data_IF_821390903159
#
_entry.id   IF_821390903159
#
_cell.length_a   1.000
_cell.length_b   1.000
_cell.length_c   1.000
_cell.angle_alpha   90.00
_cell.angle_beta   90.00
_cell.angle_gamma   90.00
#
_symmetry.space_group_name_H-M   'P 1'
#
loop_
_entity.id
_entity.type
_entity.pdbx_description
1 polymer ?
#
# COMPACT_ATOMS: atom_id res chain seq x y z
N UNK A 1 -34.79 -64.61 14.63
CA UNK A 1 -33.82 -63.52 13.96
C UNK A 1 -33.82 -62.20 14.00
N UNK A 2 -33.32 -61.43 15.13
CA UNK A 2 -33.45 -59.90 15.14
C UNK A 2 -33.76 -59.29 13.55
N UNK A 3 -33.98 -58.28 13.12
CA UNK A 3 -34.29 -57.88 12.20
C UNK A 3 -33.54 -56.44 12.77
N UNK A 4 -31.84 -56.01 12.10
CA UNK A 4 -31.09 -55.33 11.78
C UNK A 4 -32.20 -54.12 11.41
N UNK A 5 -32.18 -53.37 12.84
CA UNK A 5 -33.09 -51.98 12.43
C UNK A 5 -32.42 -51.17 11.82
N UNK A 6 -31.98 -50.68 10.81
CA UNK A 6 -31.38 -49.66 9.84
C UNK A 6 -31.40 -48.37 10.64
N UNK A 7 -30.57 -47.91 10.54
CA UNK A 7 -30.63 -46.51 11.80
C UNK A 7 -30.74 -46.00 10.90
N UNK A 8 -31.64 -45.21 10.31
CA UNK A 8 -31.73 -43.60 9.47
C UNK A 8 -31.74 -42.59 10.18
N UNK A 9 -31.15 -41.90 9.80
CA UNK A 9 -30.57 -40.24 10.05
C UNK A 9 -31.77 -39.77 11.12
N UNK A 10 -32.92 -39.88 10.62
CA UNK A 10 -34.32 -39.31 11.44
C UNK A 10 -34.94 -40.26 12.31
N UNK A 11 -34.14 -41.21 12.59
CA UNK A 11 -33.91 -41.85 13.88
C UNK A 11 -33.00 -41.48 15.02
N UNK A 12 -31.93 -40.98 15.07
CA UNK A 12 -31.40 -40.29 15.95
C UNK A 12 -31.93 -38.93 16.60
N UNK A 13 -31.67 -39.08 18.06
CA UNK A 13 -32.37 -37.82 18.58
C UNK A 13 -31.54 -36.77 17.92
N UNK A 14 -32.11 -35.45 18.73
CA UNK A 14 -32.60 -34.18 17.88
C UNK A 14 -30.25 -33.81 18.16
N UNK A 15 -30.14 -33.84 19.78
CA UNK A 15 -28.84 -33.36 19.92
C UNK A 15 -27.72 -33.76 19.03
N UNK A 16 -27.34 -35.50 19.04
CA UNK A 16 -26.52 -36.17 18.05
C UNK A 16 -26.79 -35.70 16.67
N UNK A 17 -28.13 -35.52 16.21
CA UNK A 17 -28.32 -35.13 14.49
C UNK A 17 -27.65 -33.10 14.61
N UNK A 18 -28.11 -32.63 15.63
CA UNK A 18 -27.68 -31.22 15.99
C UNK A 18 -26.11 -31.01 15.23
N UNK A 19 -25.21 -31.82 16.26
CA UNK A 19 -23.92 -31.84 16.03
C UNK A 19 -23.33 -32.38 14.66
N UNK A 20 -24.25 -33.15 14.35
CA UNK A 20 -24.07 -33.68 12.99
C UNK A 20 -23.62 -32.06 12.02
N UNK A 21 -24.80 -31.78 11.61
CA UNK A 21 -25.72 -30.47 11.42
C UNK A 21 -24.44 -29.47 11.64
N UNK A 22 -23.89 -29.27 12.55
CA UNK A 22 -23.06 -28.68 12.98
C UNK A 22 -21.66 -28.40 12.64
N UNK A 23 -21.39 -29.63 11.35
CA UNK A 23 -19.95 -29.81 10.57
C UNK A 23 -20.24 -29.09 9.18
N UNK A 24 -21.85 -29.05 9.05
CA UNK A 24 -21.94 -28.76 7.31
C UNK A 24 -21.75 -27.11 7.19
N UNK A 25 -21.45 -27.06 5.60
CA UNK A 25 -21.45 -25.95 5.46
C UNK A 25 -23.16 -25.21 5.13
N UNK A 26 -23.16 -24.41 4.89
CA UNK A 26 -24.62 -23.47 4.70
C UNK A 26 -25.26 -24.30 3.26
N UNK A 27 -24.59 -24.75 2.19
CA UNK A 27 -25.29 -25.08 1.26
C UNK A 27 -25.68 -26.48 1.80
N UNK A 28 -24.91 -27.58 2.40
CA UNK A 28 -25.05 -28.61 2.66
C UNK A 28 -26.66 -28.64 3.66
N UNK A 29 -26.78 -27.82 4.48
CA UNK A 29 -27.29 -27.19 5.62
C UNK A 29 -29.42 -26.88 4.56
N UNK A 30 -28.87 -25.78 3.80
CA UNK A 30 -30.23 -25.77 2.62
C UNK A 30 -30.48 -27.05 2.12
N UNK A 31 -29.72 -27.99 1.63
CA UNK A 31 -30.14 -29.30 0.94
C UNK A 31 -30.84 -29.90 2.16
N UNK A 32 -30.10 -30.22 3.14
CA UNK A 32 -31.19 -30.99 4.28
C UNK A 32 -32.44 -30.67 4.62
N UNK A 33 -32.28 -29.39 5.08
CA UNK A 33 -33.34 -28.38 4.87
C UNK A 33 -34.65 -29.44 4.10
N UNK A 34 -34.38 -29.47 2.58
CA UNK A 34 -35.61 -30.05 1.89
C UNK A 34 -36.30 -30.86 2.01
N UNK A 35 -34.82 -32.53 2.56
CA UNK A 35 -35.61 -33.25 2.46
C UNK A 35 -36.27 -34.27 3.28
N UNK A 36 -36.71 -33.50 4.80
CA UNK A 36 -38.00 -33.83 5.33
C UNK A 36 -37.91 -32.97 6.49
N UNK A 37 -39.55 -32.72 6.77
CA UNK A 37 -39.82 -31.56 8.08
C UNK A 37 -38.88 -31.42 9.07
N UNK A 38 -38.20 -32.58 9.83
CA UNK A 38 -37.45 -32.42 10.94
C UNK A 38 -36.30 -31.61 10.98
N UNK A 39 -35.66 -32.38 9.35
CA UNK A 39 -34.48 -31.64 9.48
C UNK A 39 -34.35 -30.20 9.17
N UNK A 40 -35.99 -29.78 8.30
CA UNK A 40 -35.97 -28.80 7.88
C UNK A 40 -36.53 -27.62 9.50
N UNK A 41 -36.72 -28.16 10.23
CA UNK A 41 -36.60 -27.52 11.96
C UNK A 41 -35.34 -27.55 12.32
N UNK A 42 -34.71 -28.42 12.35
CA UNK A 42 -32.56 -28.61 12.67
C UNK A 42 -32.26 -27.73 12.12
N UNK A 43 -32.47 -27.70 10.49
CA UNK A 43 -31.39 -26.82 9.74
C UNK A 43 -31.51 -25.50 10.01
N UNK A 44 -33.08 -25.01 10.77
CA UNK A 44 -33.00 -23.80 11.07
C UNK A 44 -32.68 -23.48 12.24
N UNK A 45 -31.82 -24.17 13.43
CA UNK A 45 -31.31 -23.87 14.66
C UNK A 45 -30.49 -22.71 14.64
N UNK A 46 -30.69 -21.56 15.63
CA UNK A 46 -29.72 -20.71 15.20
C UNK A 46 -28.32 -20.60 15.25
N UNK A 47 -27.75 -21.88 16.72
CA UNK A 47 -26.63 -21.91 16.86
C UNK A 47 -25.68 -22.29 15.52
N UNK A 48 -26.26 -23.22 14.63
CA UNK A 48 -25.78 -23.18 13.17
C UNK A 48 -25.47 -22.36 12.31
N UNK A 49 -26.75 -21.06 12.27
CA UNK A 49 -26.61 -20.27 11.43
C UNK A 49 -25.09 -19.17 11.78
N UNK A 50 -25.19 -18.71 13.37
CA UNK A 50 -24.83 -17.95 14.00
C UNK A 50 -22.85 -18.48 13.26
N UNK A 51 -22.71 -19.55 13.73
CA UNK A 51 -21.46 -19.97 13.22
C UNK A 51 -21.26 -20.00 11.96
N UNK A 52 -21.82 -19.69 10.92
CA UNK A 52 -21.89 -19.80 9.38
C UNK A 52 -21.79 -18.44 9.27
N UNK A 53 -22.55 -17.20 10.06
CA UNK A 53 -22.61 -15.64 9.86
C UNK A 53 -20.69 -15.59 10.60
N UNK A 54 -20.31 -16.10 11.40
CA UNK A 54 -18.87 -15.96 12.38
C UNK A 54 -18.21 -16.07 11.06
N UNK A 55 -18.17 -17.52 10.35
CA UNK A 55 -17.42 -17.68 9.51
C UNK A 55 -17.23 -17.39 8.43
N UNK A 56 -18.22 -17.08 7.98
CA UNK A 56 -17.87 -16.52 6.50
C UNK A 56 -17.82 -14.88 6.47
N UNK A 57 -18.59 -14.26 7.52
CA UNK A 57 -19.03 -12.56 7.28
C UNK A 57 -18.73 -11.97 8.40
N UNK A 58 -18.00 -12.62 9.64
CA UNK A 58 -17.33 -11.83 10.71
C UNK A 58 -18.70 -11.67 11.56
N UNK A 59 -19.75 -11.87 11.70
CA UNK A 59 -20.93 -10.92 12.04
C UNK A 59 -20.47 -11.46 13.61
N UNK A 60 -21.13 -10.52 14.50
CA UNK A 60 -21.12 -10.20 15.99
C UNK A 60 -22.67 -10.91 16.36
N UNK A 61 -22.65 -11.10 17.99
CA UNK A 61 -24.05 -10.92 18.67
C UNK A 61 -24.44 -9.12 18.71
N UNK A 62 -23.58 -8.15 18.42
CA UNK A 62 -24.13 -6.65 18.39
C UNK A 62 -24.45 -6.66 17.01
N UNK A 63 -24.28 -6.93 15.80
CA UNK A 63 -24.54 -6.95 14.46
C UNK A 63 -25.94 -7.21 14.42
N UNK A 64 -26.19 -8.22 14.66
CA UNK A 64 -27.48 -9.06 15.44
C UNK A 64 -28.84 -8.10 15.94
N UNK A 65 -27.82 -7.67 17.26
CA UNK A 65 -28.75 -6.83 18.21
C UNK A 65 -29.34 -6.16 17.01
N UNK A 66 -28.78 -5.12 16.53
CA UNK A 66 -28.92 -4.21 16.07
C UNK A 66 -30.38 -4.34 14.72
N UNK A 67 -29.74 -5.60 14.38
CA UNK A 67 -31.30 -5.76 13.38
C UNK A 67 -32.34 -6.14 13.56
N UNK A 68 -32.44 -7.02 14.90
CA UNK A 68 -33.25 -7.98 15.49
C UNK A 68 -33.82 -8.92 14.66
N UNK A 69 -33.04 -9.55 13.53
CA UNK A 69 -33.22 -10.42 12.80
C UNK A 69 -32.53 -11.86 13.42
N UNK A 70 -33.11 -13.27 13.20
CA UNK A 70 -32.74 -14.31 13.06
C UNK A 70 -31.56 -14.62 12.60
N UNK A 71 -30.69 -15.63 13.53
CA UNK A 71 -28.94 -15.45 12.13
C UNK A 71 -29.41 -16.19 10.79
N UNK A 72 -30.12 -17.19 11.05
CA UNK A 72 -30.74 -17.73 9.65
C UNK A 72 -31.06 -16.37 8.36
N UNK A 73 -31.46 -15.08 9.05
CA UNK A 73 -32.38 -14.09 7.92
C UNK A 73 -30.88 -13.48 7.94
N UNK A 74 -29.92 -13.16 9.06
CA UNK A 74 -28.76 -11.71 8.97
C UNK A 74 -27.61 -13.45 8.18
N UNK A 75 -27.48 -14.00 7.83
CA UNK A 75 -27.13 -14.85 6.49
C UNK A 75 -27.43 -14.61 5.20
N UNK A 76 -29.00 -15.38 5.51
CA UNK A 76 -29.42 -15.09 3.88
C UNK A 76 -29.64 -13.48 3.45
N UNK A 77 -29.54 -12.14 4.58
CA UNK A 77 -29.06 -11.26 3.31
C UNK A 77 -28.06 -11.01 2.91
N UNK A 78 -27.21 -11.47 3.66
CA UNK A 78 -25.35 -11.00 3.63
C UNK A 78 -25.17 -11.82 2.57
N UNK A 79 -25.58 -12.92 2.08
CA UNK A 79 -25.73 -14.20 0.92
C UNK A 79 -26.32 -13.12 -0.15
N UNK A 80 -27.37 -12.57 -0.23
CA UNK A 80 -28.07 -12.02 -1.23
C UNK A 80 -27.36 -11.26 -1.86
N UNK A 81 -26.58 -9.96 -0.87
CA UNK A 81 -25.82 -8.75 -1.47
C UNK A 81 -24.26 -9.64 -1.35
N UNK A 82 -23.24 -10.25 -0.67
CA UNK A 82 -21.85 -10.56 -1.18
C UNK A 82 -22.30 -12.12 -1.27
N UNK A 83 -22.98 -12.92 -1.71
CA UNK A 83 -22.56 -14.67 -1.44
C UNK A 83 -22.00 -14.92 -3.07
N UNK A 84 -21.73 -13.92 -3.92
CA UNK A 84 -20.96 -13.94 -5.24
C UNK A 84 -19.08 -14.31 -4.48
N UNK A 85 -18.93 -13.51 -3.34
CA UNK A 85 -17.90 -13.17 -2.94
C UNK A 85 -17.64 -13.95 -1.41
N UNK A 86 -18.47 -15.01 -1.29
CA UNK A 86 -18.15 -15.57 0.35
C UNK A 86 -17.06 -16.12 0.21
N UNK A 87 -16.47 -17.05 -0.85
CA UNK A 87 -14.69 -17.46 -0.41
C UNK A 87 -13.98 -16.45 -0.12
N UNK A 88 -14.13 -14.90 -0.24
CA UNK A 88 -13.07 -14.30 -0.53
C UNK A 88 -13.49 -12.80 0.95
N UNK A 89 -14.22 -13.07 1.38
CA UNK A 89 -15.14 -11.99 2.14
C UNK A 89 -14.42 -12.04 3.72
N UNK A 90 -14.20 -13.08 4.06
CA UNK A 90 -13.82 -13.14 5.04
C UNK A 90 -12.42 -12.38 5.62
N UNK A 91 -12.03 -13.10 4.45
CA UNK A 91 -10.27 -12.72 4.42
C UNK A 91 -10.39 -10.94 4.44
N UNK A 92 -10.33 -10.47 3.53
CA UNK A 92 -10.72 -9.32 2.83
C UNK A 92 -11.18 -8.47 3.98
N UNK A 93 -12.64 -8.73 4.07
CA UNK A 93 -13.38 -7.81 6.05
C UNK A 93 -12.13 -8.14 7.15
N UNK A 94 -11.78 -9.11 7.14
CA UNK A 94 -11.09 -9.27 8.26
C UNK A 94 -9.82 -8.38 7.91
N UNK A 95 -8.78 -8.33 7.10
CA UNK A 95 -7.81 -7.53 6.50
C UNK A 95 -8.01 -5.68 6.65
N UNK A 96 -9.45 -5.33 6.36
CA UNK A 96 -9.79 -3.80 5.98
C UNK A 96 -9.91 -3.73 7.73
N UNK A 97 -10.77 -4.12 8.50
CA UNK A 97 -10.59 -4.37 9.98
C UNK A 97 -9.17 -3.96 10.73
N UNK A 98 -8.80 -5.00 10.48
CA UNK A 98 -7.49 -4.87 11.45
C UNK A 98 -6.50 -3.41 10.79
N UNK A 99 -6.57 -3.25 9.24
CA UNK A 99 -5.96 -1.90 9.04
C UNK A 99 -6.40 -0.74 9.07
N UNK A 100 -7.80 -0.59 9.29
CA UNK A 100 -8.70 0.69 9.96
C UNK A 100 -8.15 0.82 11.43
N UNK A 101 -8.31 -0.66 12.14
CA UNK A 101 -7.83 -0.73 13.72
C UNK A 101 -6.36 0.28 14.30
N UNK A 102 -5.74 -0.06 13.64
CA UNK A 102 -4.50 -0.10 13.76
C UNK A 102 -4.09 1.42 13.22
N UNK A 103 -4.23 1.34 12.08
CA UNK A 103 -4.36 3.22 11.24
C UNK A 103 -5.06 4.07 11.63
N UNK A 104 -6.34 3.83 12.32
CA UNK A 104 -7.37 4.56 13.38
C UNK A 104 -6.80 5.60 14.47
N UNK A 105 -5.57 4.46 15.13
CA UNK A 105 -4.61 4.64 16.22
C UNK A 105 -3.12 5.50 15.87
N UNK A 106 -2.91 5.38 14.89
CA UNK A 106 -1.62 5.85 14.07
C UNK A 106 -1.59 7.07 13.32
N UNK A 107 -2.12 6.58 12.24
CA UNK A 107 -2.47 7.76 11.24
C UNK A 107 -4.10 7.45 11.07
N UNK A 108 -4.40 8.29 11.87
CA UNK A 108 -6.33 8.63 11.60
C UNK A 108 -6.79 9.26 10.44
N UNK A 109 -5.92 10.20 9.41
CA UNK A 109 -6.27 10.93 8.59
C UNK A 109 -6.28 10.23 7.27
N UNK A 110 -5.26 8.79 7.32
CA UNK A 110 -5.74 7.80 6.44
C UNK A 110 -6.73 7.21 6.38
N UNK A 111 -7.05 6.79 7.82
CA UNK A 111 -8.80 6.18 7.60
C UNK A 111 -9.54 7.35 7.16
N UNK A 112 -9.97 8.24 7.27
CA UNK A 112 -10.64 9.33 7.22
C UNK A 112 -10.59 9.54 5.57
N UNK A 113 -9.47 9.25 4.79
CA UNK A 113 -9.77 9.10 3.04
C UNK A 113 -10.26 8.12 2.69
N UNK A 114 -11.05 7.01 3.58
CA UNK A 114 -11.65 6.04 2.72
C UNK A 114 -12.80 6.36 2.12
N UNK A 115 -13.21 5.82 1.13
CA UNK A 115 -14.18 6.14 0.15
C UNK A 115 -15.57 4.66 0.91
N UNK A 116 -16.68 4.98 0.72
CA UNK A 116 -17.89 4.17 1.13
C UNK A 116 -17.23 2.96 -0.16
N UNK A 117 -17.89 1.77 0.46
CA UNK A 117 -18.21 0.79 -1.00
C UNK A 117 -18.72 1.55 -1.88
N UNK A 118 -18.34 0.73 -3.48
CA UNK A 118 -18.42 1.12 -4.47
C UNK A 118 -20.24 -0.35 -4.51
N UNK A 119 -21.13 0.29 -5.05
CA UNK A 119 -22.30 -0.99 -5.72
C UNK A 119 -22.02 -1.82 -6.79
N UNK A 120 -22.74 -2.59 -6.80
CA UNK A 120 -22.47 -3.56 -7.63
C UNK A 120 -22.81 -3.16 -9.14
N UNK A 121 -24.06 -2.60 -9.49
CA UNK A 121 -24.16 -1.70 -10.38
C UNK A 121 -22.92 -1.02 -10.95
N UNK A 122 -22.28 -0.18 -9.82
CA UNK A 122 -21.14 0.70 -10.37
C UNK A 122 -20.04 0.14 -10.79
N UNK A 123 -19.57 -1.31 -10.30
CA UNK A 123 -18.84 -2.24 -10.86
C UNK A 123 -18.96 -2.39 -11.92
N UNK A 124 -20.48 -3.22 -12.65
CA UNK A 124 -20.85 -3.68 -13.35
C UNK A 124 -20.75 -2.35 -14.53
N UNK A 125 -20.72 -1.35 -14.60
CA UNK A 125 -20.66 -0.14 -15.47
C UNK A 125 -19.25 -0.30 -15.49
N UNK A 126 -18.14 -0.18 -14.75
CA UNK A 126 -16.57 -0.41 -15.19
C UNK A 126 -15.97 -1.59 -15.77
N UNK A 127 -17.01 -2.41 -15.58
CA UNK A 127 -16.53 -3.58 -16.31
C UNK A 127 -17.11 -3.42 -18.01
N UNK A 128 -18.29 -2.94 -18.42
CA UNK A 128 -18.54 -2.32 -19.65
C UNK A 128 -17.43 -1.63 -20.05
N UNK A 129 -17.19 -0.81 -19.53
CA UNK A 129 -16.45 0.54 -19.57
C UNK A 129 -15.12 -0.01 -20.51
N UNK A 130 -14.25 -0.80 -19.80
CA UNK A 130 -13.08 -1.30 -19.88
C UNK A 130 -12.85 -2.26 -20.78
N UNK A 131 -13.74 -3.30 -21.07
CA UNK A 131 -14.56 -4.21 -21.65
C UNK A 131 -13.83 -5.75 -20.73
N UNK A 132 -13.20 -5.33 -19.64
CA UNK A 132 -13.02 -6.72 -18.98
C UNK A 132 -13.17 -6.92 -17.81
N UNK A 133 -13.73 -8.27 -16.78
CA UNK A 133 -14.17 -8.75 -16.30
C UNK A 133 -12.88 -8.42 -15.19
N UNK A 134 -13.92 -8.04 -14.01
CA UNK A 134 -13.16 -7.51 -12.62
C UNK A 134 -12.77 -9.11 -12.08
N UNK A 135 -11.77 -9.45 -11.35
CA UNK A 135 -12.06 -10.05 -10.49
C UNK A 135 -12.65 -10.58 -9.00
N UNK A 136 -13.13 -11.56 -8.90
CA UNK A 136 -13.67 -11.19 -7.39
C UNK A 136 -13.58 -10.64 -6.24
N UNK A 137 -12.07 -11.24 -6.11
CA UNK A 137 -11.66 -10.39 -4.81
C UNK A 137 -11.18 -8.91 -4.69
N UNK A 138 -11.22 -8.66 -5.82
CA UNK A 138 -11.02 -7.21 -6.06
C UNK A 138 -12.60 -6.53 -5.91
N UNK A 139 -13.22 -7.31 -6.90
CA UNK A 139 -14.78 -6.97 -6.57
C UNK A 139 -15.09 -6.95 -4.94
N UNK A 140 -15.03 -7.76 -4.08
CA UNK A 140 -14.99 -7.89 -3.14
C UNK A 140 -15.02 -6.41 -2.08
N UNK A 141 -13.53 -6.86 -2.57
CA UNK A 141 -12.91 -5.39 -1.66
C UNK A 141 -13.26 -4.37 -1.67
N UNK A 142 -13.11 -3.86 -3.39
CA UNK A 142 -14.03 -2.28 -3.23
C UNK A 142 -15.70 -2.32 -3.19
N UNK A 143 -16.34 -3.42 -2.30
CA UNK A 143 -17.34 -3.45 -1.91
C UNK A 143 -17.56 -3.01 -0.61
N UNK A 144 -16.21 -3.34 0.04
CA UNK A 144 -16.56 -3.17 1.12
C UNK A 144 -15.68 -1.63 1.48
N UNK A 145 -14.33 -1.10 0.40
CA UNK A 145 -14.45 0.19 0.20
C UNK A 145 -13.57 0.36 -0.77
N UNK A 146 -14.09 1.53 -1.53
CA UNK A 146 -13.74 2.31 -2.79
C UNK A 146 -12.67 2.86 -3.04
N UNK A 147 -11.31 2.58 -2.87
CA UNK A 147 -9.96 3.35 -2.78
C UNK A 147 -10.23 4.54 -1.65
N UNK A 148 -9.15 5.02 -1.67
CA UNK A 148 -9.01 6.32 -1.12
C UNK A 148 -9.51 7.49 -1.65
N UNK A 149 -9.76 8.67 -1.32
CA UNK A 149 -9.84 9.83 -1.56
C UNK A 149 -8.12 10.49 -1.95
N UNK A 150 -7.67 10.91 -3.03
CA UNK A 150 -6.43 11.23 -3.17
C UNK A 150 -6.31 12.27 -2.27
N UNK A 151 -5.08 11.72 -1.73
CA UNK A 151 -4.91 12.67 -0.32
C UNK A 151 -3.33 12.19 -0.10
N UNK A 152 -2.60 13.45 0.78
CA UNK A 152 -1.22 12.58 1.34
C UNK A 152 -1.68 12.51 2.76
N UNK A 153 -1.01 11.49 3.49
CA UNK A 153 -0.27 10.27 2.89
C UNK A 153 -1.35 9.13 2.40
N UNK A 154 -0.84 8.89 1.36
CA UNK A 154 -1.82 7.26 0.42
C UNK A 154 -1.45 6.23 1.09
N UNK A 155 -2.65 5.60 1.01
CA UNK A 155 -2.45 4.44 2.05
C UNK A 155 -2.14 3.41 1.82
N UNK A 156 -1.50 2.73 0.31
CA UNK A 156 -0.37 1.81 -0.08
C UNK A 156 0.98 2.78 0.74
N UNK A 157 1.25 3.34 1.34
CA UNK A 157 2.54 3.36 1.99
C UNK A 157 3.62 4.32 1.05
N UNK A 158 4.71 4.47 0.91
CA UNK A 158 6.37 5.07 0.38
C UNK A 158 7.13 3.91 0.75
N UNK A 159 7.73 3.83 -1.19
CA UNK A 159 8.82 3.51 -0.90
C UNK A 159 10.44 4.11 -0.64
N UNK A 160 10.36 5.00 -0.17
CA UNK A 160 11.12 6.23 -0.02
C UNK A 160 11.17 7.31 0.92
N UNK A 161 11.45 7.08 1.86
CA UNK A 161 11.80 7.70 3.16
C UNK A 161 11.87 9.74 2.89
N UNK A 162 12.09 9.91 1.72
CA UNK A 162 12.43 11.60 1.99
C UNK A 162 11.14 12.53 1.71
N UNK A 163 9.97 11.84 1.28
CA UNK A 163 9.34 12.92 1.40
C UNK A 163 7.46 12.14 1.24
N UNK A 164 6.96 12.83 2.34
CA UNK A 164 5.36 12.20 2.31
C UNK A 164 4.62 12.20 1.10
N UNK A 165 4.21 13.17 0.25
CA UNK A 165 4.79 13.07 -1.23
C UNK A 165 4.47 12.00 -2.02
N UNK A 166 5.57 11.21 -1.78
CA UNK A 166 5.78 9.64 -2.29
C UNK A 166 4.88 8.76 -2.13
N UNK A 167 4.06 8.77 -1.11
CA UNK A 167 3.19 7.68 -1.17
C UNK A 167 2.24 6.96 -2.26
N UNK A 168 2.06 5.94 -2.05
CA UNK A 168 0.92 5.89 -3.46
C UNK A 168 -0.28 5.56 -2.70
N UNK A 169 -1.76 6.58 -3.49
CA UNK A 169 -2.64 5.92 -3.21
C UNK A 169 -2.97 4.74 -3.62
N UNK A 170 -4.06 4.52 -2.64
CA UNK A 170 -4.84 3.32 -3.38
C UNK A 170 -6.07 3.90 -4.31
N UNK A 171 -6.46 3.84 -5.52
CA UNK A 171 -6.99 4.07 -6.12
C UNK A 171 -8.57 3.74 -6.48
N UNK A 172 -9.58 4.75 -6.50
CA UNK A 172 -11.02 4.34 -6.35
C UNK A 172 -11.20 3.47 -7.79
N UNK A 173 -12.43 3.19 -8.12
CA UNK A 173 -12.63 2.34 -9.40
C UNK A 173 -12.72 3.43 -10.58
N UNK A 174 -13.66 4.26 -10.43
CA UNK A 174 -13.22 5.39 -11.64
C UNK A 174 -11.99 5.67 -11.98
N UNK A 175 -11.30 6.32 -11.03
CA UNK A 175 -10.02 6.15 -11.26
C UNK A 175 -9.11 5.05 -11.94
N UNK A 176 -9.30 4.33 -11.76
CA UNK A 176 -8.18 2.61 -12.08
C UNK A 176 -9.04 2.93 -12.99
N UNK A 177 -10.24 2.87 -13.16
CA UNK A 177 -10.99 2.38 -14.87
C UNK A 177 -10.16 3.81 -16.06
N UNK A 178 -9.98 5.26 -15.59
CA UNK A 178 -9.29 6.36 -16.43
C UNK A 178 -8.12 5.94 -16.32
N UNK A 179 -7.40 5.42 -15.69
CA UNK A 179 -5.99 4.93 -16.13
C UNK A 179 -5.80 3.65 -16.72
N UNK A 180 -7.03 2.90 -17.15
CA UNK A 180 -6.76 1.62 -17.79
C UNK A 180 -6.45 1.68 -19.23
N UNK A 181 -5.32 1.89 -19.54
CA UNK A 181 -4.36 1.45 -21.16
C UNK A 181 -4.37 0.62 -21.52
N UNK A 182 -4.71 0.60 -23.34
CA UNK A 182 -4.34 -0.48 -23.85
C UNK A 182 -2.69 -0.66 -24.43
N UNK A 183 -2.05 0.42 -24.08
CA UNK A 183 -0.64 0.56 -24.43
C UNK A 183 0.41 -1.28 -24.29
N UNK A 184 1.01 -1.40 -25.68
CA UNK A 184 1.89 -2.63 -25.42
C UNK A 184 2.58 -2.68 -24.11
N UNK A 185 3.00 -4.05 -23.82
CA UNK A 185 3.16 -4.93 -22.45
C UNK A 185 1.98 -4.42 -21.00
N UNK A 186 1.38 -3.57 -21.47
CA UNK A 186 0.06 -2.86 -20.72
C UNK A 186 -1.52 -3.22 -20.69
N UNK A 187 -1.67 -4.07 -21.68
CA UNK A 187 -2.52 -5.12 -22.29
C UNK A 187 -3.62 -4.70 -21.18
N UNK A 188 -4.79 -4.97 -21.11
CA UNK A 188 -5.83 -5.43 -20.23
C UNK A 188 -5.36 -5.37 -18.67
N UNK A 189 -4.27 -4.36 -18.58
CA UNK A 189 -3.67 -4.38 -16.90
C UNK A 189 -4.64 -2.69 -16.46
N UNK A 190 -5.16 -3.05 -14.80
CA UNK A 190 -5.52 -2.10 -13.98
C UNK A 190 -4.95 -1.50 -13.16
N UNK A 191 -4.56 -0.30 -12.82
CA UNK A 191 -4.25 0.06 -12.20
C UNK A 191 -4.77 0.59 -10.53
N UNK A 192 -3.77 0.39 -9.93
CA UNK A 192 -4.70 -0.24 -8.08
C UNK A 192 -3.87 0.76 -7.53
N UNK A 193 -2.78 1.36 -7.62
CA UNK A 193 -2.19 2.24 -6.78
C UNK A 193 -1.57 3.80 -7.97
N UNK A 194 -1.09 4.53 -7.22
CA UNK A 194 -0.79 5.68 -8.00
C UNK A 194 0.10 6.95 -7.58
N UNK A 195 1.78 7.11 -7.58
CA UNK A 195 2.28 7.94 -6.89
C UNK A 195 2.19 9.42 -7.32
N UNK A 196 1.76 10.18 -7.03
CA UNK A 196 1.42 11.70 -7.91
C UNK A 196 3.15 12.11 -8.21
N UNK A 197 4.16 12.21 -7.47
CA UNK A 197 5.34 12.33 -7.45
C UNK A 197 6.19 11.65 -8.27
N UNK A 198 6.49 9.99 -8.22
CA UNK A 198 7.38 9.30 -9.11
C UNK A 198 6.76 8.49 -9.96
N UNK A 199 5.07 9.05 -10.44
CA UNK A 199 4.72 7.91 -11.74
C UNK A 199 4.51 6.33 -11.47
N UNK A 200 5.19 5.87 -10.39
CA UNK A 200 4.35 4.67 -10.11
C UNK A 200 3.33 4.84 -9.40
N UNK A 201 3.02 2.94 -9.83
CA UNK A 201 2.10 2.45 -10.20
C UNK A 201 2.16 0.80 -10.00
N UNK A 202 1.19 0.22 -8.71
CA UNK A 202 1.08 -1.06 -9.21
C UNK A 202 -0.51 -1.27 -10.12
N UNK A 203 -0.37 -2.78 -11.08
CA UNK A 203 -1.27 -3.26 -11.94
C UNK A 203 -1.48 -4.10 -11.47
N UNK A 204 -2.85 -4.58 -11.66
CA UNK A 204 -3.52 -6.04 -11.70
C UNK A 204 -3.98 -6.44 -13.11
N UNK A 205 -3.42 -7.77 -13.60
CA UNK A 205 -3.48 -7.88 -15.01
C UNK A 205 -4.82 -8.70 -14.83
N UNK A 206 -5.87 -8.34 -15.70
CA UNK A 206 -7.09 -8.50 -15.71
C UNK A 206 -7.48 -9.60 -16.74
N UNK A 207 -6.21 -10.37 -17.52
CA UNK A 207 -5.98 -11.30 -18.24
C UNK A 207 -4.58 -12.00 -18.56
N UNK A 208 -4.93 -13.27 -18.63
CA UNK A 208 -3.50 -13.66 -19.10
C UNK A 208 -3.00 -13.78 -20.07
N UNK A 209 -1.60 -13.05 -20.10
CA UNK A 209 -0.63 -12.60 -21.34
C UNK A 209 0.31 -13.73 -21.75
N UNK A 210 0.82 -13.27 -22.54
CA UNK A 210 2.66 -14.53 -22.75
C UNK A 210 3.40 -13.61 -21.49
N UNK A 211 3.30 -14.63 -20.73
CA UNK A 211 4.89 -13.55 -19.43
C UNK A 211 3.55 -13.20 -18.22
N UNK A 212 2.35 -12.96 -18.40
CA UNK A 212 1.47 -12.91 -16.87
C UNK A 212 0.34 -13.72 -17.10
N UNK A 213 0.09 -14.11 -15.35
CA UNK A 213 -1.05 -14.68 -15.42
C UNK A 213 -2.08 -13.73 -14.69
N UNK A 214 -3.31 -13.75 -14.90
CA UNK A 214 -4.81 -13.74 -14.82
C UNK A 214 -4.70 -12.84 -13.32
N UNK A 215 -4.83 -11.84 -12.96
CA UNK A 215 -4.41 -11.26 -11.15
C UNK A 215 -3.49 -11.02 -10.32
N UNK A 216 -2.45 -11.42 -11.69
CA UNK A 216 -1.01 -10.96 -11.06
C UNK A 216 -1.03 -9.48 -10.60
N UNK A 217 -0.25 -8.97 -9.62
CA UNK A 217 -0.20 -7.55 -9.57
C UNK A 217 1.18 -7.51 -9.87
N UNK A 218 1.62 -6.12 -9.91
CA UNK A 218 3.12 -5.64 -10.20
C UNK A 218 3.41 -4.59 -10.95
N UNK A 219 4.36 -3.77 -10.06
CA UNK A 219 4.70 -2.85 -10.37
C UNK A 219 5.15 -2.30 -12.07
N UNK A 220 4.53 -1.18 -12.58
CA UNK A 220 5.08 -0.49 -13.77
C UNK A 220 5.81 1.14 -13.11
N UNK A 221 7.42 0.71 -13.86
CA UNK A 221 7.83 2.19 -13.86
C UNK A 221 8.16 2.81 -15.65
N UNK A 222 7.66 4.03 -15.52
CA UNK A 222 7.53 4.56 -17.08
C UNK A 222 8.61 4.50 -17.71
N UNK A 223 10.11 4.86 -17.11
CA UNK A 223 10.96 5.00 -17.35
C UNK A 223 11.54 3.80 -17.58
N UNK A 224 11.43 2.56 -17.39
CA UNK A 224 12.15 1.24 -17.50
C UNK A 224 11.48 0.87 -18.91
N UNK A 225 10.32 1.08 -19.44
CA UNK A 225 9.54 0.76 -20.75
C UNK A 225 10.20 1.51 -21.78
N UNK A 226 11.19 2.67 -21.13
CA UNK A 226 11.74 3.29 -22.68
C UNK A 226 13.10 3.33 -22.84
N UNK A 227 13.49 2.00 -21.88
CA UNK A 227 14.53 1.97 -22.08
C UNK A 227 15.47 0.62 -22.29
N UNK A 228 14.53 -0.53 -21.95
CA UNK A 228 14.45 -2.28 -22.25
C UNK A 228 13.22 -2.91 -22.02
N UNK A 229 12.41 -2.97 -23.75
CA UNK A 229 11.45 -3.58 -23.25
C UNK A 229 10.85 -4.80 -23.26
N UNK A 230 12.47 -6.00 -22.86
CA UNK A 230 12.89 -7.09 -21.98
C UNK A 230 12.96 -6.67 -20.36
N UNK A 231 13.38 -5.75 -20.54
CA UNK A 231 13.35 -5.66 -19.12
C UNK A 231 12.29 -5.63 -17.82
N UNK A 232 11.09 -5.62 -18.71
CA UNK A 232 10.11 -6.34 -17.79
C UNK A 232 9.73 -7.29 -16.98
N UNK A 233 10.97 -7.69 -16.16
CA UNK A 233 10.84 -8.60 -15.03
C UNK A 233 10.44 -7.76 -14.18
N UNK A 234 9.19 -7.25 -14.21
CA UNK A 234 8.63 -6.55 -13.74
C UNK A 234 8.11 -7.33 -11.72
N UNK A 235 8.68 -6.31 -10.74
CA UNK A 235 8.70 -6.79 -9.74
C UNK A 235 7.02 -7.28 -9.42
N UNK A 236 6.70 -8.71 -9.12
CA UNK A 236 5.55 -8.99 -8.68
C UNK A 236 5.31 -9.06 -7.50
N UNK A 237 4.64 -8.15 -7.10
CA UNK A 237 4.18 -7.95 -5.62
C UNK A 237 2.76 -8.84 -5.17
N UNK A 238 2.38 -9.29 -5.56
CA UNK A 238 0.84 -10.57 -5.59
C UNK A 238 0.98 -11.40 -6.55
N UNK A 239 0.12 -12.33 -6.48
CA UNK A 239 -0.58 -13.53 -7.63
C UNK A 239 -2.21 -13.10 -7.60
N UNK A 240 -2.95 -12.29 -6.46
CA UNK A 240 -3.81 -12.17 -7.05
C UNK A 240 -4.60 -10.92 -5.68
N UNK A 241 -5.35 -10.08 -6.03
CA UNK A 241 -5.74 -8.85 -5.10
C UNK A 241 -5.93 -9.48 -3.55
N UNK A 242 -6.60 -10.83 -3.50
CA UNK A 242 -6.24 -10.72 -1.71
C UNK A 242 -5.47 -11.14 -1.19
N UNK A 243 -3.99 -11.62 -1.70
CA UNK A 243 -3.02 -12.46 -1.26
C UNK A 243 -2.41 -10.89 -0.89
N UNK A 244 -2.40 -9.65 -1.89
CA UNK A 244 -1.56 -8.60 -2.11
C UNK A 244 -1.97 -8.01 -1.25
N UNK A 245 -2.92 -7.72 -0.96
CA UNK A 245 -3.89 -7.02 0.10
C UNK A 245 -3.28 -7.17 1.50
N UNK A 246 -3.75 -8.62 1.29
CA UNK A 246 -3.89 -9.10 2.93
C UNK A 246 -2.54 -9.53 3.66
N UNK A 247 -1.62 -9.46 2.55
CA UNK A 247 0.19 -9.59 3.12
C UNK A 247 0.59 -8.10 3.26
N UNK A 248 -0.16 -6.87 2.34
CA UNK A 248 0.01 -5.53 2.87
C UNK A 248 -0.14 -5.51 4.54
N UNK A 249 -1.66 -5.33 4.40
CA UNK A 249 -2.08 -5.19 5.77
C UNK A 249 -1.83 -5.85 6.88
N UNK A 250 -1.00 -7.27 6.61
CA UNK A 250 -0.03 -7.54 7.50
C UNK A 250 1.38 -7.37 8.15
N UNK A 251 1.87 -7.00 7.05
CA UNK A 251 3.15 -6.09 7.24
C UNK A 251 2.96 -5.09 7.76
N UNK A 252 1.84 -3.91 7.70
CA UNK A 252 1.73 -2.65 8.24
C UNK A 252 1.24 -3.35 10.15
N UNK A 253 0.49 -3.92 9.86
CA UNK A 253 -0.06 -4.34 11.48
C UNK A 253 1.04 -4.92 12.03
N UNK A 254 1.75 -5.95 11.79
CA UNK A 254 2.62 -6.69 12.64
C UNK A 254 4.12 -5.45 12.60
N UNK A 255 4.00 -4.30 12.03
CA UNK A 255 5.21 -3.16 12.02
C UNK A 255 6.55 -3.63 11.04
N UNK A 256 6.16 -4.63 10.17
CA UNK A 256 7.26 -4.74 9.16
C UNK A 256 7.17 -3.58 8.29
N UNK A 257 5.92 -2.97 8.12
CA UNK A 257 6.59 -2.03 7.47
C UNK A 257 5.83 -0.69 8.23
N UNK A 258 6.96 -0.22 8.96
CA UNK A 258 6.81 0.79 9.80
C UNK A 258 6.13 2.31 9.45
N UNK A 259 5.09 2.65 10.37
CA UNK A 259 4.85 4.04 10.44
C UNK A 259 6.00 5.09 11.33
N UNK A 260 6.45 6.43 10.04
CA UNK A 260 6.92 7.24 10.09
C UNK A 260 6.65 8.61 9.76
N UNK A 261 6.42 9.29 10.76
CA UNK A 261 6.19 10.70 10.32
C UNK A 261 4.64 10.91 9.55
N UNK A 262 3.89 9.98 10.00
CA UNK A 262 2.09 9.92 9.87
C UNK A 262 2.12 8.70 8.05
N UNK A 263 3.14 8.32 7.52
CA UNK A 263 3.34 7.85 6.89
C UNK A 263 4.35 6.30 6.64
N UNK A 264 3.31 5.05 6.12
CA UNK A 264 3.56 3.60 5.77
C UNK A 264 5.00 3.99 5.33
N UNK A 265 6.11 3.15 5.49
CA UNK A 265 7.08 3.00 5.24
C UNK A 265 6.84 1.30 4.43
N UNK A 266 7.33 1.17 3.19
CA UNK A 266 7.04 -0.21 2.84
C UNK A 266 9.21 -0.63 2.38
N UNK A 267 9.23 -1.68 3.18
CA UNK A 267 10.35 -2.26 2.84
C UNK A 267 10.62 -3.50 2.05
N UNK A 268 10.03 -3.41 1.06
CA UNK A 268 10.07 -4.17 -0.32
C UNK A 268 11.41 -4.92 -0.69
N UNK A 269 12.25 -4.10 -0.90
CA UNK A 269 13.49 -4.67 -0.52
C UNK A 269 14.35 -5.11 0.18
N UNK A 270 14.00 -4.98 1.45
CA UNK A 270 14.51 -5.31 2.75
C UNK A 270 13.92 -6.93 3.09
N UNK A 271 13.07 -7.70 2.48
CA UNK A 271 12.76 -9.02 2.01
C UNK A 271 14.49 -9.94 2.49
N UNK A 272 15.36 -9.58 1.96
CA UNK A 272 16.54 -9.92 2.61
C UNK A 272 17.53 -9.36 3.93
N UNK A 273 16.67 -8.69 4.20
CA UNK A 273 17.16 -7.80 5.30
C UNK A 273 16.37 -8.16 6.78
N UNK A 274 17.11 -9.15 7.54
CA UNK A 274 17.01 -10.51 8.60
C UNK A 274 18.18 -9.31 9.19
N UNK A 275 18.00 -9.40 10.38
CA UNK A 275 18.64 -8.65 11.43
C UNK A 275 20.85 -8.67 10.78
N UNK A 276 20.44 -10.43 10.10
CA UNK A 276 22.35 -10.55 9.66
C UNK A 276 22.44 -9.85 8.26
N UNK A 277 21.61 -8.52 8.08
CA UNK A 277 21.92 -7.83 6.84
C UNK A 277 22.31 -6.38 7.31
N UNK A 278 22.08 -6.44 8.10
CA UNK A 278 22.92 -4.94 8.24
C UNK A 278 23.65 -4.64 7.79
N UNK A 279 24.07 -3.25 6.91
CA UNK A 279 25.22 -2.76 5.85
C UNK A 279 25.85 -1.51 6.68
N UNK A 280 26.90 -0.75 6.18
CA UNK A 280 27.15 -0.22 7.01
C UNK A 280 27.67 0.87 6.05
N UNK A 281 27.40 2.37 5.86
CA UNK A 281 27.44 3.04 4.00
C UNK A 281 29.25 3.75 4.45
N UNK A 282 29.83 2.98 3.02
CA UNK A 282 31.23 3.43 2.79
C UNK A 282 31.76 4.94 2.49
N UNK A 283 30.82 5.21 1.26
CA UNK A 283 30.95 6.53 0.67
C UNK A 283 29.54 6.43 -0.29
N UNK A 284 29.83 7.93 -0.59
CA UNK A 284 28.85 8.53 -1.67
C UNK A 284 29.26 8.96 -3.28
N UNK A 285 28.43 8.89 -3.87
CA UNK A 285 28.58 9.71 -5.49
C UNK A 285 27.50 10.41 -5.75
N UNK A 286 27.85 11.65 -6.11
CA UNK A 286 26.51 12.44 -6.40
C UNK A 286 27.40 13.26 -8.05
N UNK A 287 26.25 13.43 -8.91
CA UNK A 287 26.89 13.89 -9.76
C UNK A 287 25.30 15.50 -9.81
N UNK A 288 26.11 16.02 -10.03
CA UNK A 288 25.33 17.30 -10.00
C UNK A 288 25.17 18.10 -11.46
N UNK A 289 24.13 18.50 -12.15
CA UNK A 289 23.91 19.61 -13.41
C UNK A 289 22.87 20.42 -13.22
N UNK A 290 23.81 21.45 -13.51
CA UNK A 290 22.69 22.73 -13.68
C UNK A 290 22.42 23.34 -15.03
N UNK A 291 21.67 24.47 -14.96
CA UNK A 291 20.70 24.70 -15.83
C UNK A 291 21.12 25.04 -17.14
N UNK A 292 22.77 25.00 -17.65
CA UNK A 292 23.27 25.26 -18.23
C UNK A 292 23.90 24.06 -19.35
N UNK A 293 23.54 23.01 -18.47
CA UNK A 293 24.69 21.03 -18.72
C UNK A 293 26.14 21.09 -17.65
N UNK A 294 26.52 21.76 -17.26
CA UNK A 294 27.69 21.88 -16.53
C UNK A 294 27.36 20.83 -15.51
N UNK A 295 28.17 19.34 -15.63
CA UNK A 295 28.29 18.81 -14.61
C UNK A 295 29.41 18.71 -13.38
N UNK A 296 29.00 18.93 -12.30
CA UNK A 296 30.04 18.36 -11.65
C UNK A 296 29.85 17.16 -10.62
N UNK A 297 31.07 16.20 -10.86
CA UNK A 297 30.72 15.33 -9.69
C UNK A 297 31.80 15.44 -8.43
N UNK A 298 30.83 14.55 -7.29
CA UNK A 298 31.37 14.50 -6.45
C UNK A 298 31.21 13.30 -5.66
N UNK A 299 31.98 12.53 -5.10
CA UNK A 299 32.58 11.70 -4.17
C UNK A 299 33.25 11.92 -3.08
N UNK A 300 32.90 10.83 -2.29
CA UNK A 300 33.70 10.98 -0.64
C UNK A 300 33.19 9.87 0.34
N UNK A 301 33.72 9.86 1.30
CA UNK A 301 33.65 8.93 2.19
C UNK A 301 32.73 9.21 2.99
N UNK A 302 31.62 8.33 3.47
CA UNK A 302 30.47 8.46 4.43
C UNK A 302 29.62 9.74 4.05
N UNK A 303 28.67 9.98 4.79
CA UNK A 303 27.83 11.08 4.58
C UNK A 303 28.20 12.14 6.25
N UNK A 304 28.93 13.35 5.77
CA UNK A 304 29.20 14.65 6.45
C UNK A 304 30.26 13.97 7.58
N UNK A 305 31.31 13.36 7.43
CA UNK A 305 31.90 12.78 8.31
C UNK A 305 31.23 11.52 9.16
N UNK A 306 30.18 10.87 8.72
CA UNK A 306 29.58 9.70 9.88
C UNK A 306 29.74 8.98 8.65
N UNK A 307 29.70 7.64 9.32
CA UNK A 307 29.59 6.06 8.20
C UNK A 307 28.74 5.06 8.89
N UNK A 308 27.07 5.50 8.81
CA UNK A 308 25.85 5.28 9.35
C UNK A 308 25.95 3.65 9.34
N UNK A 309 25.09 2.67 10.33
CA UNK A 309 25.14 1.41 10.06
C UNK A 309 24.07 1.31 10.13
N UNK A 310 22.99 0.67 9.23
CA UNK A 310 22.37 0.59 8.59
C UNK A 310 21.63 -0.71 9.26
N UNK A 311 20.49 -0.87 10.06
CA UNK A 311 19.71 -2.14 10.03
C UNK A 311 18.56 -2.20 9.39
N UNK A 312 17.63 -2.94 9.41
CA UNK A 312 16.08 -3.12 9.23
C UNK A 312 15.38 -2.42 10.16
N UNK A 313 14.44 -1.08 9.43
CA UNK A 313 13.69 -0.26 10.44
C UNK A 313 14.52 1.11 10.69
N UNK A 314 15.65 0.97 10.91
CA UNK A 314 16.64 2.24 11.05
C UNK A 314 17.04 3.25 10.21
N UNK A 315 16.52 4.72 10.57
CA UNK A 315 16.48 6.12 9.69
C UNK A 315 18.27 6.75 9.94
N UNK A 316 18.60 7.21 9.23
CA UNK A 316 19.94 7.98 9.15
C UNK A 316 19.08 9.69 8.50
N UNK A 317 19.11 10.37 9.05
CA UNK A 317 18.99 12.01 8.73
C UNK A 317 20.58 12.58 8.98
N UNK A 318 20.91 13.16 7.72
CA UNK A 318 22.26 14.17 8.28
C UNK A 318 21.58 15.11 6.83
N UNK A 319 22.27 16.13 7.20
CA UNK A 319 21.61 17.26 6.42
C UNK A 319 23.48 17.59 5.31
N UNK A 320 23.30 17.89 4.30
CA UNK A 320 24.60 18.67 3.75
C UNK A 320 24.03 19.68 2.64
N UNK A 321 24.92 20.49 2.76
CA UNK A 321 25.02 21.82 1.57
C UNK A 321 25.59 21.91 0.10
N UNK A 322 25.45 22.20 -1.02
CA UNK A 322 25.66 22.76 -2.17
C UNK A 322 25.82 23.75 -2.73
N UNK A 323 26.89 24.37 -3.52
CA UNK A 323 26.76 25.75 -3.37
C UNK A 323 26.18 25.68 -5.44
N UNK A 324 25.06 26.85 -5.18
CA UNK A 324 24.51 26.15 -7.28
C UNK A 324 24.92 27.99 -7.96
N UNK A 325 25.75 27.05 -9.26
CA UNK A 325 25.88 27.97 -9.99
C UNK A 325 25.66 28.36 -10.68
N UNK A 326 23.69 28.00 -11.02
CA UNK A 326 22.56 28.65 -11.28
C UNK A 326 21.42 28.74 -10.83
N UNK A 327 20.48 29.48 -10.94
CA UNK A 327 18.77 29.43 -9.78
C UNK A 327 18.49 28.25 -9.89
N UNK A 328 19.24 26.86 -10.94
CA UNK A 328 18.52 25.59 -10.74
C UNK A 328 19.01 24.76 -11.30
N UNK A 329 19.32 23.41 -10.42
CA UNK A 329 20.25 22.47 -11.00
C UNK A 329 19.05 20.97 -10.46
N UNK A 330 19.88 19.77 -11.15
CA UNK A 330 19.72 18.63 -10.38
C UNK A 330 20.34 17.85 -10.11
N UNK A 331 20.00 16.89 -8.63
CA UNK A 331 21.56 16.01 -8.48
C UNK A 331 20.89 14.91 -8.34
N UNK A 332 21.62 13.82 -9.25
CA UNK A 332 21.56 12.30 -9.21
C UNK A 332 22.93 11.47 -8.61
N UNK A 333 22.45 9.86 -7.95
CA UNK A 333 23.94 9.52 -7.79
C UNK A 333 23.42 8.31 -7.06
N UNK A 334 24.53 7.80 -5.88
CA UNK A 334 24.20 6.76 -5.18
C UNK A 334 25.21 6.19 -4.20
N UNK A 335 24.68 5.67 -3.34
CA UNK A 335 25.59 5.68 -1.79
C UNK A 335 26.08 3.58 -1.91
N UNK A 336 26.87 3.73 -1.39
CA UNK A 336 28.48 2.62 -1.15
C UNK A 336 27.90 1.82 -0.70
N UNK A 337 27.78 0.85 0.29
CA UNK A 337 27.25 -0.14 1.50
C UNK A 337 28.25 -1.37 1.30
N UNK A 338 28.63 -1.71 2.16
CA UNK A 338 29.19 -3.23 2.50
C UNK A 338 28.25 -3.91 3.72
N UNK A 339 27.89 -5.01 3.60
CA UNK A 339 27.41 -5.82 4.58
C UNK A 339 28.20 -6.14 5.43
N UNK A 340 27.81 -5.71 7.28
CA UNK A 340 28.46 -6.28 7.95
C UNK A 340 28.64 -7.60 8.49
N UNK A 341 28.01 -8.74 8.02
CA UNK A 341 28.30 -10.15 8.34
C UNK A 341 29.06 -10.45 7.03
N UNK A 342 29.20 -9.87 5.79
CA UNK A 342 30.40 -10.22 4.30
C UNK A 342 30.70 -9.28 4.26
N UNK A 343 31.69 -8.48 4.59
CA UNK A 343 32.52 -7.22 4.33
C UNK A 343 32.88 -7.26 2.97
N UNK A 344 32.83 -8.25 1.78
CA UNK A 344 33.47 -8.68 0.66
C UNK A 344 31.98 -8.43 -0.01
N UNK A 345 31.38 -8.34 0.25
CA UNK A 345 29.68 -8.05 -0.37
C UNK A 345 29.27 -6.13 -0.46
N UNK A 346 29.74 -5.83 -1.29
CA UNK A 346 29.39 -4.43 -1.62
C UNK A 346 28.50 -3.71 -2.49
N UNK A 347 27.85 -2.87 -2.55
CA UNK A 347 26.36 -2.76 -3.23
C UNK A 347 26.11 -1.25 -2.78
N UNK A 348 25.52 -0.98 -4.51
CA UNK A 348 24.97 0.40 -4.75
C UNK A 348 23.57 1.04 -4.35
N UNK A 349 23.75 1.95 -3.58
CA UNK A 349 21.71 2.26 -3.61
C UNK A 349 21.89 3.63 -4.31
N UNK A 350 20.89 3.52 -5.46
CA UNK A 350 20.87 4.55 -6.34
C UNK A 350 19.89 5.51 -6.02
N UNK A 351 20.52 6.58 -6.10
CA UNK A 351 19.23 8.12 -5.72
C UNK A 351 19.07 8.40 -6.86
N UNK A 352 17.49 8.70 -7.39
CA UNK A 352 17.33 9.01 -8.40
C UNK A 352 17.07 10.50 -8.61
N UNK A 353 17.26 11.16 -9.62
CA UNK A 353 17.22 12.41 -10.10
C UNK A 353 16.09 13.31 -8.92
N UNK A 354 16.64 14.40 -8.67
CA UNK A 354 15.61 15.36 -7.68
C UNK A 354 16.05 16.61 -7.94
N UNK A 355 15.39 17.51 -8.51
CA UNK A 355 15.52 19.03 -8.54
C UNK A 355 15.81 20.23 -7.63
N UNK A 356 16.50 20.85 -7.75
CA UNK A 356 16.88 22.17 -6.62
C UNK A 356 17.06 23.34 -6.96
N UNK A 357 16.38 24.42 -6.73
CA UNK A 357 15.85 25.46 -7.16
C UNK A 357 16.14 26.55 -6.00
N UNK A 358 17.13 27.43 -6.40
CA UNK A 358 17.45 29.04 -5.40
C UNK A 358 16.44 29.55 -6.00
N UNK A 359 15.58 30.61 -4.84
CA UNK A 359 15.03 31.54 -5.51
C UNK A 359 15.92 32.41 -5.37
N UNK A 360 15.67 33.25 -6.79
CA UNK A 360 15.94 34.67 -6.67
C UNK A 360 16.25 35.48 -5.56
N UNK A 361 17.17 35.53 -4.89
CA UNK A 361 17.78 37.34 -4.05
C UNK A 361 16.87 38.18 -4.39
N UNK A 362 15.96 37.69 -3.31
CA UNK A 362 15.57 39.50 -3.44
C UNK A 362 15.77 40.97 -2.72
N UNK A 363 16.39 41.40 -3.35
CA UNK A 363 17.04 42.54 -2.53
C UNK A 363 15.53 43.15 -1.84
N UNK A 364 15.01 42.78 -0.86
CA UNK A 364 13.99 43.50 -0.30
C UNK A 364 14.44 43.73 1.03
N UNK A 365 14.51 45.40 0.72
CA UNK A 365 14.50 46.32 2.23
C UNK A 365 15.39 46.39 2.75
N UNK A 366 16.58 46.51 2.80
CA UNK A 366 17.44 46.79 3.31
C UNK A 366 17.30 48.29 3.98
N UNK A 367 16.43 48.05 4.70
CA UNK A 367 16.35 49.77 6.11
C UNK A 367 15.35 48.89 7.50
N UNK A 368 16.42 48.11 8.06
CA UNK A 368 16.28 48.50 9.56
C UNK A 368 16.58 46.67 9.91
N UNK A 369 18.03 47.00 10.78
CA UNK A 369 18.35 45.83 11.60
C UNK A 369 19.08 44.71 10.81
N UNK A 370 20.47 44.89 10.93
CA UNK A 370 21.03 43.79 11.47
C UNK A 370 20.90 42.48 11.81
N UNK A 371 20.42 41.52 11.00
CA UNK A 371 20.53 40.07 11.06
C UNK A 371 20.46 40.05 9.30
N UNK A 372 21.20 39.08 8.77
CA UNK A 372 21.61 38.57 7.50
C UNK A 372 20.80 36.94 7.32
N UNK A 373 19.79 36.95 7.39
CA UNK A 373 19.02 35.81 7.18
C UNK A 373 19.64 35.15 5.76
N UNK A 374 20.72 33.91 5.38
CA UNK A 374 20.69 33.21 4.70
C UNK A 374 19.49 32.18 3.73
N UNK A 375 19.08 32.65 2.92
CA UNK A 375 18.05 31.66 2.16
C UNK A 375 18.30 30.14 2.55
N UNK A 376 17.29 29.51 3.18
CA UNK A 376 17.32 28.09 3.09
C UNK A 376 17.15 27.57 1.61
N UNK A 377 17.63 26.48 1.00
CA UNK A 377 17.82 26.18 0.01
C UNK A 377 16.34 25.09 0.00
N UNK A 378 15.04 25.28 -0.72
CA UNK A 378 13.91 24.37 -0.76
C UNK A 378 14.14 23.18 -1.53
N UNK A 379 13.89 21.95 -1.23
CA UNK A 379 13.93 21.22 -2.46
C UNK A 379 12.82 21.04 -2.48
N UNK A 380 12.44 21.70 -3.21
CA UNK A 380 10.82 21.29 -4.32
C UNK A 380 11.18 20.15 -5.62
N UNK A 381 10.62 19.26 -5.52
CA UNK A 381 10.47 18.69 -6.65
C UNK A 381 9.22 19.33 -7.25
N UNK A 382 9.47 19.15 -9.05
CA UNK A 382 8.28 19.88 -10.01
C UNK A 382 6.99 20.17 -9.49
N UNK A 383 6.74 20.52 -9.91
CA UNK A 383 5.09 21.36 -10.07
C UNK A 383 3.95 21.03 -8.95
N UNK A 384 4.65 22.24 -8.41
CA UNK A 384 3.15 22.47 -7.52
C UNK A 384 3.30 24.05 -7.57
N UNK A 385 2.57 24.97 -8.08
CA UNK A 385 2.16 26.21 -7.64
C UNK A 385 1.68 26.98 -6.16
N UNK A 386 1.24 25.64 -5.20
CA UNK A 386 0.19 26.48 -4.04
C UNK A 386 1.31 26.22 -2.84
N UNK A 387 1.78 27.32 -2.69
CA UNK A 387 1.84 27.95 -1.43
C UNK A 387 1.16 27.60 -0.03
N UNK A 388 1.22 26.52 0.48
CA UNK A 388 0.92 27.04 1.90
C UNK A 388 2.20 26.84 2.87
N UNK A 389 1.69 28.06 3.43
CA UNK A 389 2.58 28.36 4.78
C UNK A 389 2.62 27.10 6.40
N UNK A 390 3.24 26.32 5.97
CA UNK A 390 3.93 25.49 7.37
C UNK A 390 5.07 26.29 7.66
N UNK A 391 4.84 27.15 9.11
CA UNK A 391 5.66 27.08 10.05
C UNK A 391 6.52 25.68 10.49
N UNK A 392 7.37 25.40 10.43
CA UNK A 392 7.84 24.69 10.81
C UNK A 392 9.06 24.75 12.31
N UNK A 393 8.12 24.45 13.85
CA UNK A 393 8.37 25.10 15.20
C UNK A 393 9.58 24.47 15.18
N UNK A 394 10.55 24.13 14.52
CA UNK A 394 12.04 23.52 15.47
C UNK A 394 13.18 24.03 13.90
N UNK A 395 13.08 25.30 13.72
CA UNK A 395 13.93 26.18 13.04
C UNK A 395 15.23 26.17 13.77
N UNK A 396 16.66 25.43 13.54
CA UNK A 396 17.69 25.67 13.43
C UNK A 396 18.27 26.72 13.13
N UNK A 397 18.54 27.53 14.22
CA UNK A 397 19.16 28.84 13.32
C UNK A 397 20.99 28.70 13.40
N UNK A 398 21.16 28.53 12.20
CA UNK A 398 22.20 28.51 12.06
C UNK A 398 23.00 29.65 11.54
N UNK A 399 23.19 30.94 12.12
CA UNK A 399 23.97 32.24 12.19
C UNK A 399 25.11 31.91 11.87
N UNK A 400 25.71 32.24 10.23
CA UNK A 400 27.17 32.17 10.51
C UNK A 400 27.59 33.79 9.71
N UNK A 401 28.03 34.74 10.52
CA UNK A 401 28.21 35.74 10.30
C UNK A 401 30.19 35.74 9.52
N UNK A 402 29.56 35.65 8.46
CA UNK A 402 30.85 35.98 7.54
C UNK A 402 32.39 35.06 7.11
N UNK A 403 31.62 33.49 6.84
CA UNK A 403 32.91 32.68 6.44
C UNK A 403 32.24 31.73 5.08
N UNK A 404 33.19 31.98 4.66
CA UNK A 404 32.86 31.25 2.82
C UNK A 404 33.03 29.42 4.02
N UNK A 405 31.59 28.99 3.01
CA UNK A 405 31.54 27.71 3.39
C UNK A 405 32.78 26.60 3.38
N UNK A 406 33.07 26.37 4.29
CA UNK A 406 34.55 25.40 3.71
C UNK A 406 33.91 24.52 3.02
N UNK A 407 34.79 23.79 1.66
CA UNK A 407 34.60 22.81 1.12
C UNK A 407 35.24 21.78 1.79
N UNK A 408 33.77 21.09 2.73
CA UNK A 408 33.73 19.62 3.03
C UNK A 408 32.86 19.17 2.56
N UNK A 409 32.76 18.11 1.93
CA UNK A 409 32.28 17.40 0.89
C UNK A 409 32.11 16.29 1.56
#
# INVERSE_FOLDING_TARGET
MAAATVLSLDSLPSDPLLLILSFLDFRDLVSCSLVSRRLTELTGHNPLWKRLCQKHWLLTEADKGQRGQSWRELFHDFYVDFGRYIDYYSTLKKAWDDLKSYLGQKCPRMIASLKEGAKEDELDAIEAQIGCKLPNDYRCSYRIHNGQKLVVPGLMGSMSLSNHYRSEDLLDIETAAGGFQQRKGMKQCLPLTFCFHTGLSQYMALESTEGRTRSEIFYHCPDQLAQDPSAIDMFITGSSFTEWFASYVQNVVTGEFPIIRDQIFRIEMAKSALPESACQLDSRYWKITNANGNVEEVRGPGVVGEFPVMTPGKVHEYASCTTFSTTSEYMEGHYTFHRLKNKGEVFDVSIPRFHMVCPPFRESMARSSSVRELPIAVFNNDNDSDTDNYEDEHGINMANPGGRCPRHI
#
